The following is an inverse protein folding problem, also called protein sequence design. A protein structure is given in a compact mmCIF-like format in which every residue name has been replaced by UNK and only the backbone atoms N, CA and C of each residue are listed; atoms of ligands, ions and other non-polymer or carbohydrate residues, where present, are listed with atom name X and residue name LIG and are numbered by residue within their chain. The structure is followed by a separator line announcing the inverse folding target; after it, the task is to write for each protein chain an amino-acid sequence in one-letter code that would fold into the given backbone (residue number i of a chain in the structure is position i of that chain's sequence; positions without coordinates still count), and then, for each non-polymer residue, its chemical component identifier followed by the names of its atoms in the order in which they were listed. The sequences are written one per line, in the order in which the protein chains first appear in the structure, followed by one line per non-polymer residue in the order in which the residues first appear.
data_IF_839357152209
#
_entry.id   IF_839357152209
#
_cell.length_a   1.000
_cell.length_b   1.000
_cell.length_c   1.000
_cell.angle_alpha   90.00
_cell.angle_beta   90.00
_cell.angle_gamma   90.00
#
_symmetry.space_group_name_H-M   'P 1'
#
loop_
_entity.id
_entity.type
_entity.pdbx_description
1 polymer ?
#
# COMPACT_ATOMS: atom_id res chain seq x y z
N UNK A 1 -4.25 4.38 17.75
CA UNK A 1 -4.31 5.60 16.90
C UNK A 1 -3.45 6.17 17.56
N UNK A 2 -3.50 7.18 19.10
CA UNK A 2 -2.78 7.93 19.60
C UNK A 2 -1.43 7.44 19.84
N UNK A 3 -0.81 5.89 20.55
CA UNK A 3 0.28 5.60 20.70
C UNK A 3 1.21 5.72 19.22
N UNK A 4 0.14 5.82 17.95
CA UNK A 4 1.27 6.17 17.25
C UNK A 4 1.62 7.27 16.79
N UNK A 5 1.25 7.93 17.18
CA UNK A 5 1.43 9.69 16.88
C UNK A 5 0.22 10.33 16.37
N UNK A 6 -1.03 9.17 15.99
CA UNK A 6 -2.16 9.85 14.54
C UNK A 6 -2.98 10.36 15.38
N UNK A 7 -3.63 11.41 14.78
CA UNK A 7 -4.95 12.44 15.78
C UNK A 7 -5.98 11.91 15.21
N UNK A 8 -7.42 12.30 15.60
CA UNK A 8 -8.33 11.67 15.12
C UNK A 8 -9.05 12.74 14.13
N UNK A 9 -8.42 13.93 14.03
CA UNK A 9 -8.78 14.97 13.13
C UNK A 9 -8.10 14.32 11.66
N UNK A 10 -6.89 13.37 11.67
CA UNK A 10 -6.47 12.80 10.18
C UNK A 10 -7.30 11.74 10.02
N UNK A 11 -7.93 11.13 10.47
CA UNK A 11 -8.16 9.35 10.45
C UNK A 11 -9.81 9.62 11.41
N UNK A 12 -10.42 10.70 11.25
CA UNK A 12 -11.72 10.06 12.06
C UNK A 12 -12.57 9.67 11.23
N UNK A 13 -12.89 10.22 10.30
CA UNK A 13 -13.71 9.26 9.20
C UNK A 13 -13.74 7.74 9.25
N UNK A 14 -12.36 7.40 9.08
CA UNK A 14 -11.84 6.16 8.93
C UNK A 14 -12.64 5.31 10.21
N UNK A 15 -12.38 5.82 11.08
CA UNK A 15 -12.41 5.27 12.38
C UNK A 15 -13.90 5.03 12.89
N UNK A 16 -14.80 6.22 12.35
CA UNK A 16 -16.19 6.14 12.63
C UNK A 16 -16.99 5.31 11.37
N UNK A 17 -16.53 4.41 10.51
CA UNK A 17 -16.95 3.62 10.09
C UNK A 17 -17.70 2.58 10.87
N UNK A 18 -16.68 2.20 11.78
CA UNK A 18 -16.65 1.12 12.68
C UNK A 18 -17.22 1.13 14.39
N UNK A 19 -17.98 2.16 14.36
CA UNK A 19 -19.09 2.63 15.57
C UNK A 19 -19.93 1.86 15.75
N UNK A 20 -20.90 1.15 14.69
CA UNK A 20 -21.91 0.48 14.33
C UNK A 20 -22.00 -0.68 14.68
N UNK A 21 -20.86 -1.21 14.85
CA UNK A 21 -20.22 -2.91 14.14
C UNK A 21 -19.01 -3.12 13.57
N UNK A 22 -18.05 -3.67 13.91
CA UNK A 22 -17.33 -3.70 13.31
C UNK A 22 -16.65 -5.62 13.41
N UNK A 23 -17.24 -6.30 12.04
CA UNK A 23 -16.61 -7.71 12.31
C UNK A 23 -15.60 -8.06 12.29
N UNK A 24 -14.23 -8.80 13.30
CA UNK A 24 -13.22 -9.53 12.85
C UNK A 24 -12.76 -9.29 11.29
N UNK A 25 -11.48 -8.44 11.20
CA UNK A 25 -11.32 -8.37 9.65
C UNK A 25 -9.95 -8.44 9.57
N UNK A 26 -9.17 -8.73 8.17
CA UNK A 26 -7.58 -8.60 7.97
C UNK A 26 -7.48 -8.75 6.74
N UNK A 27 -6.32 -8.96 6.26
CA UNK A 27 -5.63 -8.25 4.91
C UNK A 27 -4.38 -8.81 4.93
N UNK A 28 -4.07 -8.60 3.06
CA UNK A 28 -2.67 -8.56 2.89
C UNK A 28 -2.77 -7.60 1.80
N UNK A 29 -1.45 -6.99 1.43
CA UNK A 29 -1.18 -6.11 0.04
C UNK A 29 -0.02 -7.01 -0.58
N UNK A 30 -0.40 -6.98 -1.39
CA UNK A 30 0.94 -7.36 -2.29
C UNK A 30 0.98 -6.88 -3.62
N UNK A 31 2.15 -5.85 -3.80
CA UNK A 31 2.85 -5.42 -4.46
C UNK A 31 2.64 -5.93 -5.94
N UNK A 32 2.18 -5.92 -7.03
CA UNK A 32 2.05 -6.65 -7.99
C UNK A 32 3.72 -6.63 -8.83
N UNK A 33 4.27 -5.69 -9.12
CA UNK A 33 5.70 -5.98 -9.77
C UNK A 33 6.78 -6.07 -9.23
N UNK A 34 6.08 -6.47 -7.49
CA UNK A 34 7.13 -7.27 -6.83
C UNK A 34 7.10 -8.45 -6.58
N UNK A 35 5.85 -8.86 -6.54
CA UNK A 35 5.43 -10.16 -6.70
C UNK A 35 6.07 -11.64 -8.37
N UNK A 36 5.39 -10.09 -9.18
CA UNK A 36 6.09 -10.84 -10.61
C UNK A 36 7.87 -11.17 -10.49
N UNK A 37 8.57 -10.19 -10.01
CA UNK A 37 10.01 -9.88 -9.80
C UNK A 37 10.32 -11.06 -9.02
N UNK A 38 9.65 -11.43 -7.90
CA UNK A 38 10.23 -12.79 -7.10
C UNK A 38 10.01 -13.73 -7.56
N UNK A 39 8.59 -13.80 -8.30
CA UNK A 39 8.38 -15.18 -9.20
C UNK A 39 9.31 -15.50 -10.37
N UNK A 40 9.95 -14.71 -11.18
CA UNK A 40 10.36 -14.49 -12.52
C UNK A 40 12.02 -14.45 -11.81
N UNK A 41 12.45 -14.25 -10.45
CA UNK A 41 13.88 -14.16 -10.40
C UNK A 41 14.17 -13.10 -11.16
N UNK A 42 13.44 -11.90 -11.03
CA UNK A 42 14.20 -10.59 -11.66
C UNK A 42 14.68 -9.75 -10.60
N UNK A 43 16.23 -8.94 -11.11
CA UNK A 43 16.45 -8.51 -10.00
C UNK A 43 16.70 -6.87 -10.19
N UNK A 44 15.60 -6.15 -10.76
CA UNK A 44 15.74 -4.83 -10.62
C UNK A 44 13.77 -4.75 -10.95
N UNK A 45 12.80 -4.06 -9.83
CA UNK A 45 11.82 -3.98 -10.19
C UNK A 45 11.35 -3.05 -10.99
N UNK A 46 12.60 -2.38 -11.90
CA UNK A 46 11.78 -1.56 -13.28
C UNK A 46 11.77 -2.54 -14.51
N UNK A 47 12.46 -3.25 -14.53
CA UNK A 47 12.24 -4.58 -15.57
C UNK A 47 11.09 -5.40 -15.33
N UNK A 48 10.52 -5.68 -14.25
CA UNK A 48 9.41 -6.29 -13.61
C UNK A 48 7.82 -5.02 -13.80
N UNK A 49 8.03 -3.73 -13.97
CA UNK A 49 7.52 -2.80 -14.52
C UNK A 49 6.79 -2.25 -15.85
N UNK A 50 6.03 -2.63 -16.49
CA UNK A 50 5.76 -2.17 -17.83
C UNK A 50 6.10 0.19 -18.11
N UNK A 51 5.55 0.38 -17.44
CA UNK A 51 6.11 2.14 -17.40
C UNK A 51 6.63 2.20 -15.61
N UNK A 52 8.10 2.28 -15.76
CA UNK A 52 8.48 2.68 -14.25
C UNK A 52 8.59 4.05 -14.11
N UNK A 53 7.98 3.69 -12.59
CA UNK A 53 7.94 5.62 -12.31
C UNK A 53 8.95 5.35 -10.60
N UNK A 54 9.60 6.94 -10.89
CA UNK A 54 11.16 6.69 -9.69
C UNK A 54 10.95 8.56 -9.74
N UNK A 55 11.37 8.90 -8.78
CA UNK A 55 11.82 10.02 -8.56
C UNK A 55 12.30 10.99 -9.49
N UNK A 56 13.76 9.98 -10.36
CA UNK A 56 14.06 10.84 -11.79
C UNK A 56 13.54 10.43 -12.92
N UNK A 57 11.84 9.43 -13.33
CA UNK A 57 11.71 9.29 -14.06
C UNK A 57 10.31 9.49 -14.44
N UNK A 58 9.83 10.50 -14.97
CA UNK A 58 8.75 11.15 -15.30
C UNK A 58 8.06 10.89 -16.24
N UNK A 59 8.64 10.71 -17.78
CA UNK A 59 8.05 10.67 -18.82
C UNK A 59 8.64 8.86 -19.92
N UNK A 60 7.79 8.18 -20.30
CA UNK A 60 6.44 8.43 -20.86
C UNK A 60 5.87 7.56 -19.09
#
# INVERSE_FOLDING_TARGET
ATEKGLTDATIGDYLNFFRYGCPPHGGLGAGPSRFIMKMLGIDNIREATYLYRGVKRLTP
#
